data_IF_658184431546
#
_entry.id   IF_658184431546
#
_cell.length_a   1.000
_cell.length_b   1.000
_cell.length_c   1.000
_cell.angle_alpha   90.00
_cell.angle_beta   90.00
_cell.angle_gamma   90.00
#
_symmetry.space_group_name_H-M   'P 1'
#
loop_
_entity.id
_entity.type
_entity.pdbx_description
1 polymer ?
#
# COMPACT_ATOMS: atom_id res chain seq x y z
N UNK A 1 -63.57 -42.91 6.14
CA UNK A 1 -62.01 -42.41 6.44
C UNK A 1 -61.29 -42.03 5.64
N UNK A 2 -61.08 -40.01 5.89
CA UNK A 2 -60.22 -39.57 4.68
C UNK A 2 -59.05 -39.47 5.43
N UNK A 3 -58.19 -39.97 4.95
CA UNK A 3 -56.46 -39.64 4.71
C UNK A 3 -56.17 -38.54 4.85
N UNK A 4 -55.87 -37.73 5.65
CA UNK A 4 -54.98 -36.68 5.28
C UNK A 4 -52.95 -36.80 5.35
N UNK A 5 -52.76 -36.74 4.45
CA UNK A 5 -51.13 -36.86 4.24
C UNK A 5 -50.35 -35.45 4.66
N UNK A 6 -49.47 -35.32 5.42
CA UNK A 6 -48.68 -33.82 5.88
C UNK A 6 -47.84 -33.42 4.86
N UNK A 7 -47.48 -32.49 4.28
CA UNK A 7 -46.88 -32.07 3.29
C UNK A 7 -45.88 -31.46 3.84
N UNK A 8 -44.57 -32.87 3.77
CA UNK A 8 -43.03 -31.95 4.35
C UNK A 8 -42.63 -31.09 3.46
N UNK A 9 -42.24 -29.57 3.78
CA UNK A 9 -42.02 -28.47 3.05
C UNK A 9 -40.37 -29.17 3.43
N UNK A 10 -39.73 -29.15 2.56
CA UNK A 10 -38.15 -29.54 2.70
C UNK A 10 -37.45 -28.18 2.44
N UNK A 11 -36.80 -27.50 3.52
CA UNK A 11 -35.82 -26.49 3.19
C UNK A 11 -34.58 -26.69 2.53
N UNK A 12 -34.87 -26.05 1.08
CA UNK A 12 -33.23 -26.12 0.98
C UNK A 12 -32.22 -25.32 0.99
N UNK A 13 -31.13 -25.58 1.86
CA UNK A 13 -30.05 -24.30 2.52
C UNK A 13 -29.04 -24.32 1.41
N UNK A 14 -29.09 -23.31 0.31
CA UNK A 14 -28.28 -23.09 -0.08
C UNK A 14 -26.88 -22.76 0.50
N UNK A 15 -26.22 -23.60 0.81
CA UNK A 15 -24.75 -23.14 1.19
C UNK A 15 -24.13 -22.30 0.28
N UNK A 16 -23.95 -20.78 0.31
CA UNK A 16 -23.30 -20.44 -0.37
C UNK A 16 -21.84 -20.63 -0.45
N UNK A 17 -21.03 -21.31 -1.67
CA UNK A 17 -20.16 -21.54 -1.75
C UNK A 17 -19.37 -20.49 -1.19
N UNK A 18 -18.57 -20.24 -0.33
CA UNK A 18 -17.29 -19.54 0.08
C UNK A 18 -16.33 -19.78 -1.04
N UNK A 19 -16.27 -18.85 -2.11
CA UNK A 19 -14.72 -18.98 -2.48
C UNK A 19 -13.58 -18.73 -1.82
N UNK A 20 -12.87 -20.32 -1.53
CA UNK A 20 -11.31 -20.13 -1.00
C UNK A 20 -10.96 -18.98 -1.87
N UNK A 21 -10.28 -18.20 -1.60
CA UNK A 21 -8.90 -17.30 -2.32
C UNK A 21 -8.21 -18.16 -2.47
N UNK A 22 -7.58 -18.80 -3.54
CA UNK A 22 -6.35 -19.62 -3.96
C UNK A 22 -5.15 -19.16 -2.82
N UNK A 23 -4.39 -19.30 -2.05
CA UNK A 23 -3.69 -19.13 -1.61
C UNK A 23 -2.56 -18.62 -2.90
N UNK A 24 -2.51 -17.08 -2.43
CA UNK A 24 -1.91 -16.45 -3.29
C UNK A 24 -0.30 -17.52 -3.50
N UNK A 25 0.01 -18.09 -4.20
CA UNK A 25 1.78 -18.35 -4.49
C UNK A 25 2.63 -18.15 -4.10
N UNK A 26 3.15 -17.27 -2.74
CA UNK A 26 3.87 -16.35 -3.05
C UNK A 26 5.13 -17.43 -3.08
N UNK A 27 5.08 -18.42 -3.73
CA UNK A 27 6.51 -19.96 -3.36
C UNK A 27 6.90 -19.44 -4.88
N UNK A 28 6.61 -19.19 -5.84
CA UNK A 28 6.20 -18.58 -7.39
C UNK A 28 7.28 -17.67 -7.45
N UNK A 29 6.98 -16.64 -6.71
CA UNK A 29 7.96 -15.26 -6.22
C UNK A 29 9.42 -15.72 -6.02
N UNK A 30 10.25 -15.33 -6.38
CA UNK A 30 11.63 -15.78 -5.41
C UNK A 30 12.44 -14.86 -4.66
N UNK A 31 11.10 -14.29 -3.67
CA UNK A 31 11.12 -13.26 -2.79
C UNK A 31 11.71 -13.65 -1.73
N UNK A 32 12.14 -14.78 -1.11
CA UNK A 32 13.10 -15.12 0.17
C UNK A 32 14.64 -15.13 0.07
N UNK A 33 15.02 -14.50 -1.05
CA UNK A 33 16.44 -13.80 -0.81
C UNK A 33 16.33 -12.27 -1.01
N UNK A 34 15.09 -11.93 -0.86
CA UNK A 34 14.79 -10.01 -1.15
C UNK A 34 15.28 -9.64 0.39
N UNK A 35 15.74 -8.35 0.30
CA UNK A 35 16.35 -7.53 1.30
C UNK A 35 15.43 -6.42 1.15
N UNK A 36 14.50 -6.08 0.69
CA UNK A 36 12.98 -4.96 0.71
C UNK A 36 12.09 -5.82 -0.51
N UNK A 37 10.59 -6.18 -0.01
CA UNK A 37 9.99 -6.64 -0.71
C UNK A 37 8.67 -5.06 -0.46
N UNK A 38 8.70 -4.91 -2.05
CA UNK A 38 7.51 -3.65 -1.49
C UNK A 38 6.11 -4.27 -2.24
N UNK A 39 4.69 -4.23 -1.29
CA UNK A 39 3.43 -4.77 -1.61
C UNK A 39 2.77 -3.60 -2.37
N UNK A 40 2.14 -3.71 -3.35
CA UNK A 40 1.29 -2.81 -3.75
C UNK A 40 0.10 -3.02 -3.17
N UNK A 41 -1.41 -1.95 -3.05
CA UNK A 41 -2.43 -2.66 -3.17
C UNK A 41 -3.07 -1.56 -3.94
N UNK A 42 -4.81 -2.14 -3.73
CA UNK A 42 -5.72 -1.25 -3.95
C UNK A 42 -6.17 -0.89 -2.83
N UNK A 43 -6.42 0.32 -1.95
CA UNK A 43 -6.49 0.41 -0.71
C UNK A 43 -7.65 -0.36 -0.01
N UNK A 44 -9.20 -0.38 -0.61
CA UNK A 44 -10.11 -0.78 -0.40
C UNK A 44 -10.90 -2.00 -0.79
N UNK A 45 -9.33 -3.36 -1.40
CA UNK A 45 -9.82 -4.16 -1.78
C UNK A 45 -9.14 -5.30 -1.05
N UNK A 46 -10.09 -6.09 0.23
CA UNK A 46 -10.09 -7.20 0.89
C UNK A 46 -8.92 -7.81 1.01
N UNK A 47 -8.91 -8.37 -0.87
CA UNK A 47 -7.91 -9.88 -1.16
C UNK A 47 -6.64 -9.57 -1.47
N UNK A 48 -6.53 -7.99 -1.69
CA UNK A 48 -4.61 -7.44 -1.85
C UNK A 48 -4.32 -7.58 0.12
N UNK A 49 -4.63 -7.03 1.25
CA UNK A 49 -4.91 -6.95 2.20
C UNK A 49 -4.59 -8.71 2.54
N UNK A 50 -5.35 -9.30 2.10
CA UNK A 50 -5.35 -11.23 2.33
C UNK A 50 -3.66 -11.47 1.62
N UNK A 51 -3.47 -11.00 0.84
CA UNK A 51 -2.27 -11.49 -0.36
C UNK A 51 -0.94 -10.80 0.18
N UNK A 52 -0.96 -9.92 1.12
CA UNK A 52 -0.20 -8.73 1.67
C UNK A 52 0.20 -9.37 3.38
N UNK A 53 -0.78 -9.98 3.84
CA UNK A 53 -0.67 -10.62 4.67
C UNK A 53 0.46 -12.16 4.64
N UNK A 54 0.04 -12.63 3.23
CA UNK A 54 0.27 -14.14 3.27
C UNK A 54 2.17 -13.37 3.24
N UNK A 55 2.26 -12.49 2.01
CA UNK A 55 3.38 -12.38 1.95
C UNK A 55 4.47 -11.90 3.01
N UNK A 56 3.95 -11.23 3.89
CA UNK A 56 4.82 -11.42 5.25
C UNK A 56 4.77 -12.15 6.35
N UNK A 57 3.79 -13.11 6.47
CA UNK A 57 3.83 -14.52 7.11
C UNK A 57 5.05 -15.52 6.51
N UNK A 58 5.32 -15.22 4.80
CA UNK A 58 6.48 -15.87 4.25
C UNK A 58 7.44 -15.57 4.71
N UNK A 59 7.69 -14.05 4.38
CA UNK A 59 9.10 -12.98 4.12
C UNK A 59 9.26 -13.41 5.42
N UNK A 60 8.85 -13.07 6.78
CA UNK A 60 8.87 -13.40 8.16
C UNK A 60 10.07 -12.40 8.36
N UNK A 61 9.53 -10.73 7.96
CA UNK A 61 10.37 -9.48 7.60
C UNK A 61 10.90 -9.19 9.28
N UNK A 62 12.01 -8.52 9.69
CA UNK A 62 11.95 -8.34 10.83
C UNK A 62 11.91 -6.43 11.08
N UNK A 63 11.15 -6.06 9.76
CA UNK A 63 10.29 -4.54 10.07
C UNK A 63 9.44 -4.61 8.67
N UNK A 64 8.19 -3.52 9.29
CA UNK A 64 7.41 -3.57 8.26
C UNK A 64 7.40 -1.72 8.20
N UNK A 65 7.40 -0.99 6.73
CA UNK A 65 7.38 0.15 6.27
C UNK A 65 5.76 0.06 5.85
N UNK A 66 5.06 1.13 6.76
CA UNK A 66 3.48 1.49 6.27
C UNK A 66 3.54 2.83 5.63
N UNK A 67 2.50 2.90 4.34
CA UNK A 67 2.10 4.09 3.84
C UNK A 67 1.78 4.86 4.94
N UNK A 68 0.54 3.99 5.55
CA UNK A 68 -0.68 4.63 6.48
C UNK A 68 -0.28 5.43 7.95
N UNK A 69 0.71 4.72 8.19
CA UNK A 69 1.43 5.77 9.67
C UNK A 69 2.52 6.51 9.55
N UNK A 70 2.09 7.56 10.34
CA UNK A 70 3.30 8.40 10.69
C UNK A 70 4.51 7.52 11.73
N UNK A 71 5.71 7.93 11.56
CA UNK A 71 6.63 7.45 12.79
C UNK A 71 5.87 7.42 13.92
N UNK A 72 5.69 8.67 15.04
CA UNK A 72 5.16 8.55 15.85
C UNK A 72 3.88 7.05 15.89
N UNK A 73 2.72 7.52 15.19
CA UNK A 73 1.99 6.25 15.17
C UNK A 73 2.39 4.50 15.05
N UNK A 74 3.53 4.60 14.64
CA UNK A 74 4.07 3.20 14.24
C UNK A 74 4.98 2.83 15.10
N UNK A 75 5.94 3.86 16.31
CA UNK A 75 6.22 3.95 17.47
C UNK A 75 5.16 3.49 18.81
N UNK A 76 3.74 2.91 18.33
CA UNK A 76 3.05 2.57 19.43
C UNK A 76 2.80 1.43 19.03
N UNK A 77 3.16 0.86 17.93
CA UNK A 77 2.77 -0.59 17.84
C UNK A 77 3.96 -1.61 18.58
N UNK A 78 3.25 -2.19 19.31
CA UNK A 78 4.08 -3.42 20.02
C UNK A 78 3.09 -4.81 19.96
N UNK A 79 3.90 -5.70 20.35
CA UNK A 79 3.14 -7.25 19.97
C UNK A 79 1.57 -7.53 21.07
N UNK A 80 1.87 -7.19 22.25
CA UNK A 80 0.53 -6.76 22.83
C UNK A 80 -0.50 -6.10 22.35
N UNK A 81 -0.21 -4.87 21.85
CA UNK A 81 -1.11 -3.72 20.68
C UNK A 81 -1.92 -4.97 20.09
N UNK A 82 -1.50 -5.78 18.81
CA UNK A 82 -1.24 -6.20 17.81
C UNK A 82 -2.48 -7.36 18.54
N UNK A 83 -2.34 -7.67 19.72
CA UNK A 83 -3.25 -9.12 19.79
C UNK A 83 -4.82 -8.53 19.98
N UNK A 84 -4.63 -7.39 20.21
CA UNK A 84 -6.33 -6.60 20.41
C UNK A 84 -6.66 -5.28 19.36
N UNK A 85 -7.09 -6.17 18.19
CA UNK A 85 -7.35 -5.39 16.98
C UNK A 85 -8.06 -3.86 17.33
N UNK A 86 -9.00 -3.80 18.01
CA UNK A 86 -9.64 -2.70 18.72
C UNK A 86 -9.03 -1.65 19.54
N UNK A 87 -8.41 -2.27 20.52
CA UNK A 87 -7.79 -1.02 21.06
C UNK A 87 -5.96 -0.72 20.10
N UNK A 88 -6.07 -1.10 19.14
CA UNK A 88 -5.21 -1.21 18.12
C UNK A 88 -5.06 -0.21 17.35
N UNK A 89 -6.28 0.35 16.25
CA UNK A 89 -7.16 0.69 15.50
C UNK A 89 -7.08 2.08 16.54
N UNK A 90 -7.99 2.05 17.84
CA UNK A 90 -8.23 3.09 18.59
C UNK A 90 -6.92 4.30 18.63
N UNK A 91 -5.57 3.47 19.36
CA UNK A 91 -4.79 3.74 19.59
C UNK A 91 -3.69 4.56 18.21
N UNK A 92 -4.40 4.02 17.09
CA UNK A 92 -3.22 4.28 15.70
C UNK A 92 -4.30 5.44 15.48
N UNK A 93 -5.21 5.93 15.78
CA UNK A 93 -6.13 6.89 15.43
C UNK A 93 -6.62 6.78 14.14
N UNK A 94 -6.74 5.84 14.05
CA UNK A 94 -7.01 4.69 12.41
C UNK A 94 -8.24 5.41 11.79
N UNK A 95 -8.72 5.71 12.19
CA UNK A 95 -10.35 6.08 11.86
C UNK A 95 -9.82 8.03 10.83
N UNK A 96 -9.58 8.31 12.31
CA UNK A 96 -9.13 10.25 11.88
C UNK A 96 -8.37 10.27 10.92
N UNK A 97 -7.60 9.34 10.59
CA UNK A 97 -6.33 9.18 9.03
C UNK A 97 -7.09 8.83 8.05
N UNK A 98 -8.66 8.19 7.88
CA UNK A 98 -9.64 8.26 6.18
C UNK A 98 -8.97 6.96 5.73
N UNK A 99 -8.43 6.15 6.33
CA UNK A 99 -8.04 4.76 5.56
C UNK A 99 -9.32 3.91 5.28
N UNK A 100 -9.43 2.77 5.17
CA UNK A 100 -10.35 2.06 4.86
C UNK A 100 -10.49 1.42 6.13
N UNK A 101 -11.31 0.25 6.50
CA UNK A 101 -11.46 -0.38 7.25
C UNK A 101 -10.10 -1.32 8.05
N UNK A 102 -10.12 -1.11 9.18
CA UNK A 102 -8.34 -1.32 10.01
C UNK A 102 -8.74 -2.69 10.38
N UNK A 103 -10.06 -3.83 10.55
CA UNK A 103 -10.11 -5.23 10.15
C UNK A 103 -9.30 -5.65 8.68
N UNK A 104 -8.90 -4.58 7.47
CA UNK A 104 -8.60 -5.73 6.28
C UNK A 104 -6.86 -5.07 7.12
N UNK A 105 -5.92 -4.27 7.75
CA UNK A 105 -4.79 -4.45 7.52
C UNK A 105 -4.38 -5.03 9.04
N UNK A 106 -5.10 -5.30 9.87
CA UNK A 106 -4.66 -5.81 11.37
C UNK A 106 -3.84 -7.06 11.01
N UNK A 107 -4.96 -8.08 10.03
CA UNK A 107 -3.93 -9.29 9.82
C UNK A 107 -2.24 -9.27 9.03
N UNK A 108 -2.30 -7.90 8.73
CA UNK A 108 -0.69 -7.99 7.83
C UNK A 108 0.30 -7.85 9.32
N UNK A 109 -0.12 -7.06 10.39
CA UNK A 109 0.48 -6.58 11.82
C UNK A 109 0.47 -8.02 12.16
N UNK A 110 -0.61 -9.02 12.47
CA UNK A 110 -0.51 -10.36 13.01
C UNK A 110 0.21 -10.96 12.14
N UNK A 111 0.67 -10.88 11.49
CA UNK A 111 1.57 -12.05 10.48
C UNK A 111 3.10 -11.94 10.84
N UNK A 112 3.50 -10.85 11.61
CA UNK A 112 4.83 -10.75 11.90
C UNK A 112 4.52 -9.79 12.98
N UNK A 113 4.61 -10.35 14.23
CA UNK A 113 4.21 -9.32 15.77
C UNK A 113 5.12 -9.14 16.14
N UNK A 114 6.58 -9.40 15.74
CA UNK A 114 8.06 -9.02 16.08
C UNK A 114 8.28 -8.29 15.47
N UNK A 115 7.84 -7.95 14.40
CA UNK A 115 8.80 -6.99 13.28
C UNK A 115 8.58 -5.88 13.45
N UNK A 116 9.76 -4.62 13.59
CA UNK A 116 9.74 -3.69 13.72
C UNK A 116 8.83 -2.36 12.99
N UNK A 117 7.88 -2.11 13.49
CA UNK A 117 7.16 -1.11 12.59
C UNK A 117 7.39 0.21 11.98
N UNK A 118 7.77 0.83 11.14
CA UNK A 118 7.90 1.86 10.65
C UNK A 118 7.20 2.87 9.63
N UNK A 119 6.78 3.81 10.64
CA UNK A 119 5.85 4.89 9.30
C UNK A 119 6.30 5.99 8.39
N UNK A 120 5.60 5.78 6.77
CA UNK A 120 5.92 6.58 6.34
C UNK A 120 4.97 7.63 5.55
N UNK A 121 3.81 7.62 6.58
CA UNK A 121 2.67 8.50 6.39
C UNK A 121 3.16 10.57 6.52
N UNK A 122 3.31 11.08 5.31
CA UNK A 122 3.93 12.16 4.68
C UNK A 122 2.33 13.05 5.35
N UNK A 123 2.64 13.87 6.49
CA UNK A 123 1.84 14.49 7.20
C UNK A 123 1.13 15.31 6.45
N UNK A 124 -0.18 16.01 6.57
CA UNK A 124 -1.32 17.03 5.45
C UNK A 124 -0.48 18.35 5.30
N UNK A 125 -0.23 19.03 6.82
CA UNK A 125 0.84 20.13 6.39
C UNK A 125 1.64 20.19 5.58
N UNK A 126 2.86 18.86 5.85
CA UNK A 126 4.00 18.91 4.87
C UNK A 126 3.50 19.02 3.43
N UNK A 127 2.77 18.03 3.03
CA UNK A 127 1.86 17.95 1.81
C UNK A 127 1.71 19.25 1.27
N UNK A 128 0.62 19.71 2.00
CA UNK A 128 -0.16 20.89 1.71
C UNK A 128 1.60 22.06 1.54
N UNK A 129 2.12 22.29 2.30
CA UNK A 129 3.57 22.96 2.05
C UNK A 129 4.63 23.03 0.67
N UNK A 130 5.05 21.22 0.49
CA UNK A 130 5.62 21.27 -0.88
C UNK A 130 4.79 21.56 -2.01
N UNK A 131 3.67 21.89 -1.92
CA UNK A 131 2.82 22.70 -2.98
C UNK A 131 3.21 23.69 -3.30
N UNK A 132 3.62 24.79 -2.69
CA UNK A 132 4.28 26.03 -2.53
C UNK A 132 5.58 26.35 -2.49
N UNK A 133 5.97 25.06 -2.06
CA UNK A 133 8.08 25.47 -1.51
C UNK A 133 8.28 24.10 -2.74
N UNK A 134 9.70 25.05 -2.59
CA UNK A 134 10.81 23.90 -3.18
C UNK A 134 10.61 22.39 -2.50
N UNK A 135 10.65 21.36 -3.63
CA UNK A 135 10.38 19.50 -3.16
C UNK A 135 11.55 19.65 -2.00
N UNK A 136 12.82 19.53 -2.24
CA UNK A 136 13.98 19.92 -1.51
C UNK A 136 14.44 20.24 -0.39
N UNK A 137 13.58 21.08 -0.56
CA UNK A 137 13.11 22.33 1.42
C UNK A 137 12.79 21.27 2.06
N UNK A 138 11.83 20.65 2.01
CA UNK A 138 10.97 19.74 2.62
C UNK A 138 11.20 18.28 2.91
N UNK A 139 12.66 17.90 2.76
CA UNK A 139 13.11 16.67 2.63
C UNK A 139 14.68 16.36 2.91
N UNK A 140 14.73 16.62 4.22
CA UNK A 140 16.58 16.35 4.71
C UNK A 140 17.62 15.79 3.58
N UNK A 141 17.25 14.40 3.05
CA UNK A 141 18.30 14.42 2.11
C UNK A 141 17.85 14.44 0.67
N UNK A 142 17.24 15.02 0.83
CA UNK A 142 16.91 15.66 -0.68
C UNK A 142 17.33 15.27 -2.12
N UNK A 143 19.00 15.25 -1.93
CA UNK A 143 20.06 15.19 -3.49
C UNK A 143 20.00 13.71 -3.53
N UNK A 144 19.98 12.79 -2.51
CA UNK A 144 20.48 11.66 -2.05
C UNK A 144 18.94 11.11 -3.13
N UNK A 145 17.75 11.44 -2.58
CA UNK A 145 16.55 11.00 -3.36
C UNK A 145 16.37 11.41 -4.68
N UNK A 146 17.04 12.54 -5.16
CA UNK A 146 16.69 13.20 -6.38
C UNK A 146 15.60 14.06 -6.55
N UNK A 147 15.14 14.70 -5.08
CA UNK A 147 14.35 15.65 -4.78
C UNK A 147 14.70 17.17 -5.06
N UNK A 148 15.82 17.85 -5.24
CA UNK A 148 16.61 18.69 -5.67
C UNK A 148 16.37 18.77 -7.01
N UNK A 149 16.05 18.12 -8.22
CA UNK A 149 16.32 17.73 -9.24
C UNK A 149 14.82 17.98 -10.06
N UNK A 150 14.75 18.73 -11.31
CA UNK A 150 13.39 18.61 -12.11
C UNK A 150 13.07 17.19 -12.35
N UNK A 151 11.84 16.58 -12.77
CA UNK A 151 12.26 15.73 -13.95
C UNK A 151 12.05 16.45 -14.99
N UNK A 152 12.33 15.51 -16.26
CA UNK A 152 12.20 15.76 -17.45
C UNK A 152 10.92 15.98 -18.13
N UNK A 153 10.54 16.89 -18.62
CA UNK A 153 9.30 17.27 -19.45
C UNK A 153 8.18 16.11 -19.36
N UNK A 154 9.08 15.30 -20.50
CA UNK A 154 8.05 14.06 -20.59
C UNK A 154 7.48 12.87 -19.20
N UNK A 155 8.26 12.72 -18.53
CA UNK A 155 8.47 12.59 -17.23
C UNK A 155 7.39 13.10 -15.90
N UNK A 156 7.44 14.65 -16.30
CA UNK A 156 6.51 15.07 -15.54
C UNK A 156 5.07 15.10 -16.12
N UNK A 157 5.09 15.15 -17.58
CA UNK A 157 3.73 15.60 -18.19
C UNK A 157 2.80 13.97 -18.08
N UNK A 158 3.90 13.08 -17.56
CA UNK A 158 3.42 11.55 -17.96
C UNK A 158 2.73 11.17 -16.44
N UNK A 159 3.10 12.29 -15.23
CA UNK A 159 2.72 11.61 -13.74
C UNK A 159 1.62 12.73 -13.75
N UNK A 160 2.02 14.08 -14.81
CA UNK A 160 0.71 15.17 -14.39
C UNK A 160 -0.55 14.63 -15.12
N UNK A 161 -0.38 13.56 -16.19
CA UNK A 161 -2.01 13.09 -16.95
C UNK A 161 -2.28 11.96 -15.82
N UNK A 162 -1.37 10.97 -15.23
CA UNK A 162 -2.08 10.27 -13.77
C UNK A 162 -2.63 10.74 -12.96
N UNK A 163 -2.28 12.01 -12.70
CA UNK A 163 -3.12 12.76 -11.22
C UNK A 163 -4.12 13.40 -12.01
N UNK A 164 -4.40 13.45 -13.36
CA UNK A 164 -5.32 14.17 -13.85
C UNK A 164 -6.59 13.51 -14.00
N UNK A 165 -6.15 12.02 -13.98
CA UNK A 165 -7.32 10.74 -14.50
C UNK A 165 -7.67 10.30 -13.22
N UNK A 166 -6.92 10.39 -12.12
CA UNK A 166 -6.86 9.63 -10.69
C UNK A 166 -7.42 10.84 -10.12
N UNK A 167 -7.80 11.90 -10.54
CA UNK A 167 -9.05 12.95 -9.98
C UNK A 167 -10.16 13.20 -10.45
N UNK A 168 -10.43 12.44 -11.94
CA UNK A 168 -11.64 12.54 -12.59
C UNK A 168 -11.58 13.63 -13.43
N UNK A 169 -10.45 14.59 -14.09
CA UNK A 169 -10.39 15.96 -14.95
C UNK A 169 -11.00 17.00 -13.37
N UNK A 170 -10.98 16.84 -12.54
CA UNK A 170 -11.68 17.83 -11.34
C UNK A 170 -10.71 18.68 -10.80
N UNK A 171 -9.25 18.43 -11.19
CA UNK A 171 -8.77 19.27 -10.84
C UNK A 171 -8.14 20.69 -11.76
N UNK A 172 -7.33 21.69 -11.06
CA UNK A 172 -7.33 22.46 -11.97
C UNK A 172 -5.78 22.07 -12.13
N UNK A 173 -5.45 22.40 -13.91
CA UNK A 173 -4.48 22.06 -14.41
C UNK A 173 -3.20 22.63 -13.99
N UNK A 174 -3.17 23.42 -13.23
CA UNK A 174 -2.08 24.31 -12.36
C UNK A 174 -2.04 23.70 -11.37
N UNK A 175 -2.75 22.89 -10.68
CA UNK A 175 -2.32 22.14 -9.49
C UNK A 175 -1.77 20.69 -9.74
N UNK A 176 -1.69 20.21 -10.81
CA UNK A 176 -0.67 18.66 -11.59
C UNK A 176 0.77 18.56 -10.96
N UNK A 177 0.79 19.83 -11.74
CA UNK A 177 2.54 19.91 -11.22
C UNK A 177 2.83 19.49 -9.85
N UNK A 178 1.84 20.55 -8.76
CA UNK A 178 2.45 20.30 -7.67
C UNK A 178 1.52 19.11 -6.66
N UNK A 179 0.69 18.57 -6.98
CA UNK A 179 0.38 17.19 -6.94
C UNK A 179 1.08 15.85 -7.27
N UNK A 180 1.95 16.52 -8.82
CA UNK A 180 3.33 15.17 -8.85
C UNK A 180 5.11 15.49 -7.81
N UNK A 181 4.57 16.90 -6.96
CA UNK A 181 5.79 17.26 -5.92
C UNK A 181 5.28 16.27 -4.52
N UNK A 182 3.92 16.24 -4.53
CA UNK A 182 3.32 15.45 -3.62
C UNK A 182 3.84 14.15 -2.82
N UNK A 183 3.86 13.22 -4.68
CA UNK A 183 3.46 12.01 -5.06
C UNK A 183 5.35 12.00 -4.63
N UNK A 184 6.20 11.84 -5.31
CA UNK A 184 7.80 12.40 -5.42
C UNK A 184 7.66 12.38 -3.49
N UNK A 185 7.19 13.11 -2.67
CA UNK A 185 7.72 13.33 -1.42
C UNK A 185 7.35 11.53 -0.61
N UNK A 186 6.13 11.45 -1.04
CA UNK A 186 5.75 10.20 -0.32
C UNK A 186 6.48 9.04 -1.04
N UNK A 187 6.88 8.76 -2.10
CA UNK A 187 7.71 7.82 -2.97
C UNK A 187 9.07 7.87 -1.70
N UNK A 188 9.47 9.45 -2.15
CA UNK A 188 10.87 9.51 -1.07
C UNK A 188 10.83 8.85 0.53
N UNK A 189 9.84 9.31 0.94
CA UNK A 189 9.79 9.12 2.08
C UNK A 189 9.47 7.66 2.74
N UNK A 190 8.79 6.79 1.88
CA UNK A 190 8.67 5.28 1.82
C UNK A 190 9.67 4.78 1.88
N UNK A 191 10.47 5.00 0.35
CA UNK A 191 12.07 4.41 0.49
C UNK A 191 13.04 5.00 1.86
N UNK A 192 12.92 6.24 2.22
CA UNK A 192 14.00 6.38 3.18
C UNK A 192 13.55 5.56 4.17
N UNK A 193 11.74 5.46 4.79
CA UNK A 193 12.26 4.69 5.74
C UNK A 193 12.27 2.92 5.76
N UNK A 194 12.47 2.63 4.18
CA UNK A 194 12.36 1.21 4.18
C UNK A 194 14.14 1.00 4.29
N UNK A 195 14.70 2.34 3.93
CA UNK A 195 16.27 2.15 3.76
C UNK A 195 16.62 2.38 5.91
N UNK A 196 16.04 3.09 6.13
CA UNK A 196 16.68 3.42 7.61
C UNK A 196 16.06 1.97 8.44
N UNK A 197 14.74 1.43 8.17
CA UNK A 197 14.41 0.18 8.59
C UNK A 197 15.50 -1.22 8.40
N UNK A 198 16.06 -1.45 6.62
CA UNK A 198 17.13 -2.39 6.63
C UNK A 198 18.14 -2.11 7.72
N UNK A 199 18.42 -0.99 7.39
CA UNK A 199 19.65 -0.41 8.22
C UNK A 199 19.63 -0.74 9.60
N UNK A 200 18.36 -0.37 10.16
CA UNK A 200 18.42 -0.76 11.55
C UNK A 200 17.95 -2.09 12.48
N UNK A 201 17.79 -3.04 11.09
CA UNK A 201 17.53 -4.35 11.96
C UNK A 201 18.03 -5.37 10.74
N UNK A 202 18.86 -4.95 9.63
CA UNK A 202 19.54 -6.13 9.17
C UNK A 202 18.17 -6.88 7.84
N UNK A 203 17.23 -6.47 8.14
CA UNK A 203 16.50 -7.31 6.97
C UNK A 203 15.61 -8.65 7.40
N UNK A 204 15.00 -9.16 6.45
CA UNK A 204 14.73 -8.38 5.18
C UNK A 204 13.08 -7.23 5.88
N UNK A 205 13.43 -6.40 4.69
CA UNK A 205 12.04 -5.47 5.10
C UNK A 205 10.79 -5.37 4.46
N UNK A 206 9.47 -4.86 4.88
CA UNK A 206 8.41 -5.14 4.19
C UNK A 206 7.81 -4.22 3.98
N UNK A 207 7.64 -3.59 2.49
CA UNK A 207 6.80 -2.12 2.54
C UNK A 207 5.23 -2.16 1.91
N UNK A 208 4.04 -1.49 2.90
CA UNK A 208 3.02 -1.81 2.58
C UNK A 208 2.64 -0.50 2.03
N UNK A 209 2.06 -0.72 0.94
CA UNK A 209 1.78 0.34 0.25
C UNK A 209 0.88 0.78 -1.29
N UNK A 210 0.15 1.44 -1.54
CA UNK A 210 -0.59 1.61 -2.89
C UNK A 210 0.26 1.28 -4.04
N UNK A 211 -0.48 0.73 -4.99
CA UNK A 211 0.33 0.38 -6.31
C UNK A 211 0.74 1.19 -6.86
N UNK A 212 0.66 2.36 -6.72
CA UNK A 212 1.17 3.49 -7.31
C UNK A 212 2.40 4.29 -6.75
N UNK A 213 2.57 3.78 -5.65
CA UNK A 213 3.82 3.74 -4.65
C UNK A 213 5.00 2.77 -5.10
N UNK A 214 4.06 1.45 -5.15
CA UNK A 214 4.86 0.09 -5.55
C UNK A 214 5.56 0.18 -6.94
N UNK A 215 4.98 0.93 -7.87
CA UNK A 215 5.75 0.77 -9.24
C UNK A 215 7.04 1.03 -9.19
N UNK A 216 7.49 0.17 -10.23
CA UNK A 216 9.39 0.59 -10.52
C UNK A 216 9.96 1.14 -11.28
N UNK A 217 8.99 2.23 -12.49
CA UNK A 217 9.76 2.89 -13.34
C UNK A 217 9.80 4.56 -12.17
N UNK A 218 8.85 4.55 -11.44
CA UNK A 218 9.05 5.91 -10.55
C UNK A 218 8.52 5.96 -8.95
N UNK A 219 8.37 4.87 -8.78
CA UNK A 219 7.51 4.42 -7.23
C UNK A 219 8.92 4.10 -6.44
N UNK A 220 8.38 3.67 -5.20
CA UNK A 220 9.62 3.56 -4.38
C UNK A 220 11.05 2.57 -4.86
N UNK A 221 10.59 1.98 -6.02
CA UNK A 221 11.71 0.89 -6.32
C UNK A 221 12.83 2.02 -7.02
N UNK A 222 12.54 3.31 -7.59
CA UNK A 222 13.03 3.89 -7.93
C UNK A 222 13.98 4.68 -7.46
N UNK A 223 13.81 5.20 -5.71
CA UNK A 223 14.96 5.73 -5.23
C UNK A 223 15.37 5.18 -4.63
N UNK A 224 15.22 3.78 -4.37
CA UNK A 224 16.31 2.35 -3.76
C UNK A 224 16.93 1.98 -4.55
N UNK A 225 16.93 1.59 -5.92
CA UNK A 225 17.64 2.13 -6.83
C UNK A 225 19.07 2.81 -6.97
N UNK A 226 18.74 4.62 -6.28
CA UNK A 226 19.72 5.07 -6.30
C UNK A 226 20.66 5.12 -4.98
N UNK A 227 19.84 4.80 -3.44
CA UNK A 227 20.73 5.30 -2.35
C UNK A 227 21.09 3.77 -1.68
N UNK A 228 20.05 2.57 -2.60
CA UNK A 228 20.42 0.97 -2.20
C UNK A 228 21.07 0.35 -2.68
N UNK A 229 22.07 0.86 -4.15
CA UNK A 229 21.66 -0.42 -5.59
C UNK A 229 22.56 -1.55 -5.39
N UNK A 230 22.98 -1.79 -3.95
CA UNK A 230 23.18 -3.56 -3.79
C UNK A 230 22.04 -4.06 -3.10
N UNK A 231 20.80 -3.47 -2.73
CA UNK A 231 19.79 -4.45 -2.21
C UNK A 231 18.79 -4.72 -3.09
N UNK A 232 18.68 -6.20 -2.83
CA UNK A 232 17.43 -6.73 -3.56
C UNK A 232 16.67 -6.22 -3.24
N UNK A 233 15.98 -5.94 -4.21
CA UNK A 233 14.38 -5.23 -4.26
C UNK A 233 13.31 -5.73 -5.30
N UNK A 234 12.74 -6.42 -4.51
CA UNK A 234 10.91 -6.81 -5.13
C UNK A 234 9.88 -6.07 -4.78
N UNK A 235 9.48 -6.08 -5.81
CA UNK A 235 8.05 -4.77 -5.98
C UNK A 235 6.45 -6.13 -6.92
N UNK A 236 5.79 -6.14 -6.02
CA UNK A 236 4.49 -6.72 -6.22
C UNK A 236 3.37 -5.46 -6.23
N UNK A 237 3.12 -5.65 -7.19
CA UNK A 237 1.26 -5.73 -8.01
C UNK A 237 0.24 -5.84 -7.73
N UNK A 238 -0.53 -5.75 -7.35
CA UNK A 238 -1.91 -6.17 -7.37
C UNK A 238 -3.27 -5.65 -8.33
N UNK A 239 -3.42 -6.37 -9.09
CA UNK A 239 -4.51 -6.28 -10.48
C UNK A 239 -5.77 -6.51 -10.06
N UNK A 240 -6.72 -5.96 -10.21
CA UNK A 240 -8.03 -6.30 -9.83
C UNK A 240 -9.06 -6.63 -11.45
N UNK A 241 -10.02 -7.97 -11.63
CA UNK A 241 -10.00 -8.44 -12.29
C UNK A 241 -9.90 -8.80 -13.93
N UNK A 242 -7.97 -8.93 -13.96
CA UNK A 242 -7.25 -8.74 -15.10
C UNK A 242 -6.48 -7.36 -15.25
N UNK A 243 -6.79 -6.06 -14.83
CA UNK A 243 -6.39 -5.03 -15.09
C UNK A 243 -5.05 -4.95 -13.71
N UNK A 244 -4.16 -5.11 -15.14
CA UNK A 244 -3.09 -4.61 -14.37
C UNK A 244 -2.46 -3.43 -13.83
N UNK A 245 -1.69 -3.08 -12.81
CA UNK A 245 -1.44 -2.08 -12.41
C UNK A 245 0.02 -1.40 -13.19
N UNK A 246 0.06 0.12 -13.74
CA UNK A 246 0.77 -0.02 -14.76
C UNK A 246 2.35 0.59 -14.00
N UNK A 247 3.10 0.81 -15.06
CA UNK A 247 4.54 0.78 -13.79
C UNK A 247 5.76 -0.08 -13.91
N UNK A 248 5.25 -1.20 -14.24
CA UNK A 248 6.22 -2.49 -14.21
C UNK A 248 6.39 -2.89 -12.54
N UNK A 249 6.65 -4.44 -12.67
CA UNK A 249 6.37 -4.79 -11.02
C UNK A 249 7.01 -6.44 -11.61
N UNK A 250 7.72 -6.81 -10.70
CA UNK A 250 8.55 -8.08 -10.57
C UNK A 250 7.32 -9.03 -11.15
N UNK A 251 6.04 -9.01 -10.07
CA UNK A 251 5.16 -9.93 -9.93
C UNK A 251 3.80 -9.30 -10.03
N UNK A 252 3.02 -9.51 -11.03
CA UNK A 252 1.37 -8.89 -10.31
C UNK A 252 0.73 -10.26 -10.15
N UNK A 253 0.02 -9.71 -9.10
CA UNK A 253 -1.27 -10.69 -8.78
C UNK A 253 -2.64 -10.24 -8.81
N UNK A 254 -3.98 -10.91 -9.73
CA UNK A 254 -4.79 -10.82 -9.33
C UNK A 254 -5.98 -11.20 -8.67
N UNK A 255 -6.63 -10.07 -8.20
CA UNK A 255 -7.65 -10.52 -7.15
C UNK A 255 -9.15 -9.89 -8.06
N UNK A 256 -10.21 -10.42 -7.26
CA UNK A 256 -11.87 -9.78 -7.72
C UNK A 256 -11.53 -8.46 -7.65
N UNK A 257 -12.43 -7.85 -8.61
CA UNK A 257 -12.56 -6.20 -8.12
C UNK A 257 -13.37 -6.21 -7.21
N UNK A 258 -13.11 -5.13 -6.14
CA UNK A 258 -14.03 -4.55 -5.00
C UNK A 258 -15.38 -3.62 -5.53
N UNK A 259 -16.33 -3.70 -5.51
CA UNK A 259 -17.28 -3.13 -6.09
C UNK A 259 -17.52 -2.01 -5.26
N UNK A 260 -17.39 -0.72 -5.76
CA UNK A 260 -16.99 0.43 -5.27
C UNK A 260 -18.00 1.50 -6.19
N UNK A 261 -18.46 2.82 -5.46
CA UNK A 261 -19.32 3.35 -6.18
C UNK A 261 -18.51 4.32 -7.50
N UNK A 262 -18.65 4.79 -8.49
CA UNK A 262 -18.28 5.87 -9.30
C UNK A 262 -17.01 6.60 -8.50
N UNK A 263 -15.87 6.68 -8.85
CA UNK A 263 -15.51 7.41 -7.62
C UNK A 263 -15.03 8.64 -7.88
N UNK A 264 -15.79 8.89 -9.20
CA UNK A 264 -15.74 10.32 -9.95
C UNK A 264 -17.12 10.98 -9.84
N UNK A 265 -18.00 10.16 -9.34
CA UNK A 265 -19.13 10.76 -8.98
C UNK A 265 -19.33 12.14 -7.98
N UNK A 266 -18.90 12.32 -7.02
CA UNK A 266 -18.41 13.03 -5.74
C UNK A 266 -17.92 14.66 -6.87
N UNK A 267 -17.61 14.20 -8.11
CA UNK A 267 -17.10 15.74 -8.42
C UNK A 267 -17.84 15.80 -10.15
N UNK A 268 -19.00 15.66 -10.25
CA UNK A 268 -20.63 15.77 -11.44
C UNK A 268 -21.44 16.20 -10.56
#
# INVERSE_FOLDING_TARGET
MRYVIPAVLSWAVLAGAAFAIEPVDVAAADIGAADIVIVGEVHDNPAHHTAQAAVVAQVQPKAIVWEMLTPAQAGLVTPELIDNATAMAERLDWDAAGWPDFSMYHPIFAAAPDAVSYGAAVPRDLAQAVMHEPLGAAFEAAAAYGLDRDLSDAHQLAREELQRVAHCDALPKDLLPAMVKVQRLRDATLAQAAVRALADTGGPVVVITGNGHARKDWGVPSYLSGVVPKARVWSIGQAEDGNAPEGGFDVVWDAPEQARPDPCAAFK
#
